data_IF_038719524844
#
_entry.id   IF_038719524844
#
_cell.length_a   1.000
_cell.length_b   1.000
_cell.length_c   1.000
_cell.angle_alpha   90.00
_cell.angle_beta   90.00
_cell.angle_gamma   90.00
#
_symmetry.space_group_name_H-M   'P 1'
#
loop_
_entity.id
_entity.type
_entity.pdbx_description
1 polymer ?
#
# COMPACT_ATOMS: atom_id res chain seq x y z
N UNK A 1 -15.72 -24.16 12.02
CA UNK A 1 -16.28 -24.74 11.27
C UNK A 1 -17.41 -23.30 10.43
N UNK A 2 -16.79 -23.26 9.03
CA UNK A 2 -17.09 -21.69 8.40
C UNK A 2 -18.57 -21.88 7.93
N UNK A 3 -19.13 -21.39 8.75
CA UNK A 3 -21.05 -21.33 8.31
C UNK A 3 -20.52 -19.88 7.08
N UNK A 4 -20.65 -20.94 6.09
CA UNK A 4 -21.36 -20.19 4.66
C UNK A 4 -22.67 -19.68 4.73
N UNK A 5 -23.05 -18.24 4.97
CA UNK A 5 -24.31 -18.18 4.67
C UNK A 5 -24.63 -17.79 3.28
N UNK A 6 -25.38 -18.55 2.47
CA UNK A 6 -25.94 -18.62 1.45
C UNK A 6 -27.31 -17.53 1.20
N UNK A 7 -27.08 -16.67 1.03
CA UNK A 7 -28.22 -15.48 0.69
C UNK A 7 -29.01 -16.21 -0.93
N UNK A 8 -30.11 -16.75 -0.76
CA UNK A 8 -30.54 -16.51 -2.26
C UNK A 8 -30.57 -14.92 -2.65
N UNK A 9 -30.75 -15.07 -3.99
CA UNK A 9 -30.94 -13.53 -4.41
C UNK A 9 -32.15 -13.57 -4.78
N UNK A 10 -32.78 -12.81 -4.47
CA UNK A 10 -34.52 -12.70 -4.68
C UNK A 10 -34.49 -11.13 -5.98
N UNK A 11 -33.65 -12.20 -7.17
CA UNK A 11 -34.07 -11.26 -8.51
C UNK A 11 -33.68 -12.42 -9.42
N UNK A 12 -35.47 -12.87 -9.79
CA UNK A 12 -35.30 -13.18 -11.45
C UNK A 12 -34.63 -14.18 -12.34
N UNK A 13 -35.08 -15.01 -13.10
CA UNK A 13 -33.90 -16.09 -13.72
C UNK A 13 -33.75 -17.49 -13.28
N UNK A 14 -34.56 -17.99 -12.69
CA UNK A 14 -34.56 -19.40 -12.60
C UNK A 14 -35.38 -20.18 -13.75
N UNK A 15 -35.33 -20.53 -15.11
CA UNK A 15 -36.10 -20.81 -16.08
C UNK A 15 -35.96 -21.75 -16.44
N UNK A 16 -34.86 -22.91 -15.94
CA UNK A 16 -34.88 -24.23 -16.16
C UNK A 16 -34.42 -25.28 -15.34
N UNK A 17 -35.72 -25.40 -14.58
CA UNK A 17 -35.73 -26.72 -13.99
C UNK A 17 -37.08 -27.46 -14.61
N UNK A 18 -36.15 -28.34 -15.23
CA UNK A 18 -37.07 -29.90 -16.05
C UNK A 18 -37.35 -31.03 -15.24
N UNK A 19 -38.73 -31.55 -14.58
CA UNK A 19 -38.86 -32.86 -14.40
C UNK A 19 -38.94 -33.61 -15.69
N UNK A 20 -38.38 -34.52 -15.17
CA UNK A 20 -37.63 -35.95 -16.06
C UNK A 20 -38.56 -37.22 -15.56
N UNK A 21 -38.90 -37.52 -16.25
CA UNK A 21 -39.99 -38.78 -16.10
C UNK A 21 -38.65 -39.96 -15.77
N UNK A 22 -38.95 -40.79 -14.49
CA UNK A 22 -37.96 -41.44 -13.91
C UNK A 22 -37.99 -42.68 -15.09
N UNK A 23 -37.05 -43.80 -14.56
CA UNK A 23 -37.54 -44.76 -15.02
C UNK A 23 -38.51 -45.69 -15.02
N UNK A 24 -39.04 -46.43 -15.69
CA UNK A 24 -40.30 -47.64 -15.40
C UNK A 24 -40.42 -48.49 -14.54
N UNK A 25 -40.32 -47.97 -12.94
CA UNK A 25 -39.98 -48.62 -12.25
C UNK A 25 -41.74 -48.07 -11.26
N UNK A 26 -42.45 -48.68 -10.91
CA UNK A 26 -43.61 -48.37 -10.16
C UNK A 26 -43.04 -48.10 -8.87
N UNK A 27 -42.68 -46.58 -9.22
CA UNK A 27 -42.24 -45.49 -7.80
C UNK A 27 -42.70 -44.42 -8.54
N UNK A 28 -43.33 -43.78 -7.33
CA UNK A 28 -44.18 -42.54 -7.93
C UNK A 28 -42.91 -40.90 -7.81
N UNK A 29 -42.10 -41.43 -8.06
CA UNK A 29 -41.29 -40.66 -7.86
C UNK A 29 -40.50 -40.17 -8.95
N UNK A 30 -41.04 -38.10 -8.68
CA UNK A 30 -40.46 -37.30 -10.38
C UNK A 30 -39.20 -37.15 -9.95
N UNK A 31 -38.08 -37.40 -11.32
CA UNK A 31 -36.85 -36.55 -11.02
C UNK A 31 -36.64 -34.89 -11.37
N UNK A 32 -36.35 -34.21 -10.37
CA UNK A 32 -36.17 -32.81 -10.96
C UNK A 32 -34.53 -32.47 -10.97
N UNK A 33 -34.24 -32.02 -12.31
CA UNK A 33 -32.92 -31.16 -13.18
C UNK A 33 -33.09 -29.88 -12.67
N UNK A 34 -32.52 -29.10 -12.43
CA UNK A 34 -32.65 -27.91 -12.11
C UNK A 34 -30.96 -27.34 -12.78
N UNK A 35 -31.08 -26.93 -13.51
CA UNK A 35 -29.79 -25.74 -14.17
C UNK A 35 -29.54 -24.30 -13.62
N UNK A 36 -28.35 -23.92 -12.93
CA UNK A 36 -28.08 -23.28 -12.54
C UNK A 36 -27.00 -22.12 -12.56
N UNK A 37 -27.22 -20.64 -12.57
CA UNK A 37 -25.91 -19.92 -13.00
C UNK A 37 -25.75 -18.87 -12.08
N UNK A 38 -24.47 -19.35 -11.00
CA UNK A 38 -24.02 -18.58 -9.97
C UNK A 38 -23.71 -17.58 -10.21
N UNK A 39 -23.09 -16.30 -9.93
CA UNK A 39 -22.74 -14.87 -10.47
C UNK A 39 -22.11 -14.77 -9.04
N UNK A 40 -21.03 -15.19 -8.81
CA UNK A 40 -20.24 -14.69 -7.25
C UNK A 40 -20.23 -13.37 -7.38
N UNK A 41 -20.41 -12.20 -6.24
CA UNK A 41 -20.46 -11.16 -6.16
C UNK A 41 -18.76 -11.18 -5.78
N UNK A 42 -17.89 -10.33 -6.66
CA UNK A 42 -16.91 -9.90 -6.44
C UNK A 42 -16.57 -9.40 -5.39
N UNK A 43 -15.86 -9.42 -3.68
CA UNK A 43 -15.36 -9.21 -2.97
C UNK A 43 -15.07 -7.98 -2.99
N UNK A 44 -14.66 -6.58 -3.23
CA UNK A 44 -13.78 -6.11 -3.52
C UNK A 44 -13.36 -6.18 -1.73
N UNK A 45 -12.10 -6.54 -1.46
CA UNK A 45 -11.15 -6.33 -0.57
C UNK A 45 -10.81 -4.86 -0.73
N UNK A 46 -11.21 -3.90 0.44
CA UNK A 46 -11.04 -2.74 0.90
C UNK A 46 -9.25 -2.61 0.38
N UNK A 47 -9.38 -1.95 -0.89
CA UNK A 47 -7.70 -1.95 -1.32
C UNK A 47 -6.53 -2.31 0.00
N UNK A 48 -5.71 -3.26 -0.61
CA UNK A 48 -5.01 -3.89 0.52
C UNK A 48 -3.87 -2.51 0.65
N UNK A 49 -4.13 -2.32 2.19
CA UNK A 49 -3.22 -1.16 2.02
C UNK A 49 -1.56 -1.46 1.48
N UNK A 50 -1.33 -0.20 0.82
CA UNK A 50 0.19 -0.85 -0.01
C UNK A 50 0.59 -1.27 1.35
N UNK A 51 1.33 -2.41 1.56
CA UNK A 51 2.30 -2.26 2.21
C UNK A 51 3.53 -2.01 1.86
N UNK A 52 3.67 -0.77 2.87
CA UNK A 52 5.13 -0.34 2.50
C UNK A 52 6.30 -1.45 3.12
N UNK A 53 7.00 -1.69 2.29
CA UNK A 53 8.02 -2.43 2.08
C UNK A 53 8.95 -2.15 2.80
N UNK A 54 9.30 -3.55 3.95
CA UNK A 54 10.30 -2.58 5.65
C UNK A 54 11.71 -2.83 4.50
N UNK A 55 12.41 -2.31 5.00
CA UNK A 55 14.50 -2.01 4.53
C UNK A 55 15.33 -3.04 4.98
N UNK A 56 15.11 -3.97 3.81
CA UNK A 56 15.38 -5.24 3.94
C UNK A 56 17.07 -5.29 3.98
N UNK A 57 17.93 -4.05 3.52
CA UNK A 57 19.14 -3.95 3.43
C UNK A 57 19.73 -3.51 4.64
N UNK A 58 18.88 -3.68 6.24
CA UNK A 58 19.45 -3.57 7.42
C UNK A 58 19.79 -4.34 7.76
N UNK A 59 19.36 -5.86 6.93
CA UNK A 59 19.51 -7.14 7.28
C UNK A 59 20.81 -7.50 7.14
N UNK A 60 21.64 -7.11 6.24
CA UNK A 60 22.82 -6.73 5.88
C UNK A 60 24.08 -6.89 7.09
N UNK A 61 23.48 -5.94 7.67
CA UNK A 61 24.24 -4.99 8.78
C UNK A 61 24.04 -5.84 9.50
N UNK A 62 25.47 -6.80 10.69
CA UNK A 62 25.50 -7.77 11.36
C UNK A 62 24.75 -7.11 12.61
N UNK A 63 24.90 -5.80 13.44
CA UNK A 63 24.82 -5.17 14.55
C UNK A 63 22.88 -4.95 14.18
N UNK A 64 22.28 -4.79 13.27
CA UNK A 64 21.03 -4.26 13.18
C UNK A 64 20.20 -5.70 13.34
N UNK A 65 20.87 -7.24 12.29
CA UNK A 65 20.45 -7.85 12.30
C UNK A 65 20.33 -8.74 13.62
N UNK A 66 21.72 -8.82 14.98
CA UNK A 66 22.07 -9.18 15.72
C UNK A 66 20.81 -8.31 16.68
N UNK A 67 20.19 -7.35 16.73
CA UNK A 67 18.85 -6.78 17.42
C UNK A 67 18.23 -7.08 16.63
N UNK A 68 17.44 -7.32 15.52
CA UNK A 68 16.44 -8.06 14.90
C UNK A 68 16.30 -9.78 15.43
N UNK A 69 17.26 -10.26 15.45
CA UNK A 69 17.17 -11.69 16.23
C UNK A 69 16.22 -11.34 17.71
N UNK A 70 17.64 -10.65 18.29
CA UNK A 70 17.31 -10.40 19.85
C UNK A 70 15.49 -9.78 19.67
N UNK A 71 15.63 -8.88 19.95
CA UNK A 71 13.94 -8.32 19.41
C UNK A 71 12.95 -9.20 19.16
N UNK A 72 13.22 -10.26 18.05
CA UNK A 72 12.00 -11.33 17.65
C UNK A 72 12.29 -12.06 18.38
N UNK A 73 13.10 -12.51 19.36
CA UNK A 73 13.16 -13.84 20.50
C UNK A 73 12.51 -13.44 21.67
N UNK A 74 12.57 -12.38 22.07
CA UNK A 74 11.88 -11.60 23.23
C UNK A 74 10.36 -11.58 22.90
N UNK A 75 10.16 -11.06 21.65
CA UNK A 75 8.68 -11.27 21.90
C UNK A 75 8.19 -12.08 21.46
N UNK A 76 8.94 -13.40 20.94
CA UNK A 76 8.28 -14.61 20.98
C UNK A 76 7.96 -15.58 22.15
N UNK A 77 8.93 -15.04 22.80
CA UNK A 77 9.03 -16.01 24.21
C UNK A 77 7.80 -15.15 24.95
N UNK A 78 7.63 -13.91 25.00
CA UNK A 78 6.73 -13.06 25.79
C UNK A 78 4.90 -13.99 25.25
N UNK A 79 4.75 -13.99 23.75
CA UNK A 79 4.29 -15.02 22.84
C UNK A 79 3.52 -16.21 23.35
N UNK A 80 4.74 -17.23 23.48
CA UNK A 80 4.36 -18.51 23.95
C UNK A 80 4.26 -18.78 25.10
N UNK A 81 4.45 -17.73 26.49
CA UNK A 81 3.75 -17.99 27.73
C UNK A 81 2.15 -17.53 27.66
N UNK A 82 1.91 -16.86 26.68
CA UNK A 82 0.28 -16.05 26.22
C UNK A 82 -0.26 -17.65 25.39
N UNK A 83 0.27 -18.27 25.19
CA UNK A 83 -0.12 -19.09 24.12
C UNK A 83 -0.53 -20.75 24.80
N UNK A 84 0.02 -20.86 25.89
CA UNK A 84 -0.22 -21.89 27.11
C UNK A 84 -1.32 -21.48 27.46
N UNK A 85 -2.03 -20.45 27.45
CA UNK A 85 -3.13 -20.46 28.38
C UNK A 85 -4.75 -21.09 27.60
N UNK A 86 -5.31 -21.66 28.41
CA UNK A 86 -6.44 -22.49 27.83
C UNK A 86 -7.81 -21.88 27.48
N UNK A 87 -7.63 -21.49 26.04
CA UNK A 87 -9.42 -21.01 25.05
C UNK A 87 -8.36 -20.28 23.89
N UNK A 88 -7.17 -20.54 23.38
CA UNK A 88 -6.59 -19.99 22.11
C UNK A 88 -7.38 -20.56 20.95
N UNK A 89 -7.51 -19.98 19.82
CA UNK A 89 -8.30 -20.63 18.61
C UNK A 89 -6.96 -20.30 17.35
N UNK A 90 -6.70 -21.31 16.76
CA UNK A 90 -5.94 -21.15 15.69
C UNK A 90 -5.46 -19.67 14.89
N UNK A 91 -6.68 -19.32 14.84
CA UNK A 91 -7.27 -18.12 14.27
C UNK A 91 -6.51 -16.65 15.42
N UNK A 92 -6.75 -17.15 16.36
CA UNK A 92 -5.89 -15.97 17.46
C UNK A 92 -4.31 -15.70 17.53
N UNK A 93 -3.57 -17.52 17.16
CA UNK A 93 -2.47 -17.58 17.27
C UNK A 93 -1.63 -17.35 16.17
N UNK A 94 -2.25 -17.37 15.01
CA UNK A 94 -1.92 -17.02 13.91
C UNK A 94 -1.95 -15.11 13.63
N UNK A 95 -2.88 -14.67 14.04
CA UNK A 95 -3.05 -13.16 14.79
C UNK A 95 -1.70 -12.75 15.41
N UNK A 96 -1.75 -13.32 16.15
CA UNK A 96 -0.33 -12.95 17.55
C UNK A 96 1.07 -13.53 16.48
N UNK A 97 0.91 -14.22 15.40
CA UNK A 97 2.94 -14.44 15.19
C UNK A 97 2.57 -13.62 13.97
N UNK A 98 1.66 -13.20 13.55
CA UNK A 98 1.88 -11.94 12.30
C UNK A 98 2.15 -10.64 12.99
N UNK A 99 1.64 -10.21 14.19
CA UNK A 99 1.85 -8.75 14.98
C UNK A 99 3.20 -8.99 15.71
N UNK A 100 3.39 -10.16 16.57
CA UNK A 100 4.97 -10.12 16.80
C UNK A 100 5.99 -9.90 16.05
N UNK A 101 5.86 -10.63 14.33
CA UNK A 101 6.94 -10.28 13.23
C UNK A 101 6.65 -9.01 12.91
N UNK A 102 5.51 -8.49 12.79
CA UNK A 102 5.24 -7.30 12.33
C UNK A 102 5.65 -6.19 12.93
N UNK A 103 5.39 -5.87 14.20
CA UNK A 103 5.85 -5.31 15.43
C UNK A 103 7.61 -5.09 15.17
N UNK A 104 8.05 -6.01 15.22
CA UNK A 104 9.64 -6.42 15.59
C UNK A 104 10.15 -5.41 14.07
N UNK A 105 9.49 -6.15 12.70
CA UNK A 105 9.50 -5.26 11.37
C UNK A 105 10.04 -3.73 11.89
N UNK A 106 9.10 -3.35 12.19
CA UNK A 106 8.42 -1.88 12.63
C UNK A 106 9.52 -1.10 13.30
N UNK A 107 9.74 -1.53 14.76
CA UNK A 107 10.94 -1.40 15.37
C UNK A 107 12.19 -1.24 14.75
N UNK A 108 12.84 -2.63 14.54
CA UNK A 108 14.25 -2.96 13.81
C UNK A 108 14.29 -2.21 12.89
N UNK A 109 13.70 -2.69 11.59
CA UNK A 109 14.03 -2.42 10.10
C UNK A 109 13.36 -1.31 9.63
N UNK A 110 12.09 -0.46 10.47
CA UNK A 110 10.99 0.55 9.82
C UNK A 110 10.60 -0.06 8.09
N UNK A 111 10.22 1.16 7.76
CA UNK A 111 9.55 1.35 6.19
C UNK A 111 10.90 1.76 5.19
N UNK A 112 10.78 1.80 3.88
CA UNK A 112 11.99 1.34 3.35
C UNK A 112 11.30 2.81 2.84
N UNK A 113 12.41 4.03 3.03
CA UNK A 113 12.11 5.23 2.60
C UNK A 113 12.01 5.25 1.40
N UNK A 114 11.39 6.00 0.76
CA UNK A 114 11.44 6.51 -0.77
C UNK A 114 12.45 7.59 -1.01
N UNK A 115 13.57 7.26 -1.58
CA UNK A 115 14.53 8.66 -1.57
C UNK A 115 13.47 9.72 -2.66
N UNK A 116 13.10 10.73 -2.14
CA UNK A 116 12.75 12.17 -3.04
C UNK A 116 13.98 12.02 -3.92
N UNK A 117 13.54 12.40 -5.33
CA UNK A 117 14.78 13.63 -6.23
C UNK A 117 15.33 14.93 -4.96
N UNK A 118 16.64 14.52 -5.48
CA UNK A 118 17.29 15.34 -4.87
C UNK A 118 17.42 17.26 -4.70
N UNK A 119 16.30 17.38 -5.53
CA UNK A 119 16.04 18.76 -5.83
C UNK A 119 14.48 18.81 -5.15
N UNK A 120 14.27 17.96 -4.09
CA UNK A 120 12.71 18.30 -2.98
C UNK A 120 13.29 18.81 -1.94
N UNK A 121 12.78 20.25 -1.59
CA UNK A 121 13.71 20.53 -0.20
C UNK A 121 12.75 19.57 1.27
N UNK A 122 12.82 19.91 1.91
CA UNK A 122 12.10 19.56 3.38
C UNK A 122 10.54 20.40 3.44
N UNK A 123 11.26 21.39 3.40
CA UNK A 123 9.77 22.39 3.49
C UNK A 123 8.97 21.96 2.59
N UNK A 124 9.32 21.66 1.29
CA UNK A 124 8.32 21.02 0.72
C UNK A 124 7.76 19.77 0.73
N UNK A 125 8.15 19.06 1.35
CA UNK A 125 7.64 17.72 2.22
C UNK A 125 6.46 18.13 3.51
N UNK A 126 7.05 19.09 3.80
CA UNK A 126 6.18 19.10 4.96
C UNK A 126 4.98 19.69 4.31
N UNK A 127 5.06 20.44 3.61
CA UNK A 127 3.68 20.89 2.90
C UNK A 127 2.72 20.15 2.06
N UNK A 128 3.12 19.37 1.39
CA UNK A 128 3.07 17.83 0.94
C UNK A 128 2.03 17.23 1.73
N UNK A 129 2.88 16.71 2.83
CA UNK A 129 1.81 16.06 4.37
C UNK A 129 0.59 17.18 4.80
N UNK A 130 0.91 18.45 4.73
CA UNK A 130 -0.33 18.93 4.99
C UNK A 130 -1.32 18.82 3.84
N UNK A 131 -0.91 19.04 2.84
CA UNK A 131 -1.82 19.09 1.91
C UNK A 131 -2.81 17.67 2.27
N UNK A 132 -1.94 16.34 2.45
CA UNK A 132 -2.47 15.29 2.22
C UNK A 132 -3.82 15.52 3.96
N UNK A 133 -3.06 15.69 5.08
CA UNK A 133 -3.66 15.78 6.07
C UNK A 133 -5.34 16.31 5.67
N UNK A 134 -4.94 17.71 4.74
CA UNK A 134 -6.23 18.27 4.24
C UNK A 134 -7.34 17.43 3.68
N UNK A 135 -6.83 16.61 2.75
CA UNK A 135 -7.52 15.56 1.84
C UNK A 135 -8.31 14.71 2.68
N UNK A 136 -7.47 14.02 3.85
CA UNK A 136 -8.36 13.31 4.90
C UNK A 136 -9.36 13.99 5.56
N UNK A 137 -9.34 15.14 5.91
CA UNK A 137 -10.49 16.22 6.39
C UNK A 137 -11.47 16.17 5.40
N UNK A 138 -11.40 15.90 3.97
CA UNK A 138 -12.45 15.95 2.81
C UNK A 138 -13.07 14.43 3.05
N UNK A 139 -11.88 13.70 3.15
CA UNK A 139 -12.59 12.45 2.62
C UNK A 139 -13.53 12.08 4.45
N UNK A 140 -13.26 12.64 5.53
CA UNK A 140 -14.17 12.00 6.59
C UNK A 140 -15.14 13.67 6.51
N UNK A 141 -15.54 13.62 6.10
CA UNK A 141 -16.66 15.03 5.54
C UNK A 141 -17.97 14.65 6.32
N UNK A 142 -18.96 14.60 6.66
CA UNK A 142 -20.23 13.80 6.60
C UNK A 142 -21.18 14.91 6.21
N UNK A 143 -21.46 16.28 6.35
CA UNK A 143 -22.04 16.86 5.65
C UNK A 143 -21.01 18.17 4.61
N UNK A 144 -22.56 18.33 3.61
CA UNK A 144 -22.24 19.04 2.19
C UNK A 144 -21.37 20.46 2.31
N UNK A 145 -22.27 20.98 3.59
CA UNK A 145 -21.07 22.41 4.19
C UNK A 145 -19.72 22.21 4.30
N UNK A 146 -19.24 21.23 5.38
CA UNK A 146 -18.15 20.53 5.70
C UNK A 146 -17.17 20.51 5.03
N UNK A 147 -17.50 19.72 3.95
CA UNK A 147 -16.77 19.28 2.29
C UNK A 147 -16.80 20.38 1.62
N UNK A 148 -17.65 21.54 1.51
CA UNK A 148 -17.18 22.72 1.02
C UNK A 148 -16.26 23.46 1.49
N UNK A 149 -16.16 23.35 2.62
CA UNK A 149 -14.93 23.91 3.72
C UNK A 149 -13.35 23.68 3.70
N UNK A 150 -13.98 21.65 3.84
CA UNK A 150 -12.06 21.84 3.63
C UNK A 150 -11.73 21.24 2.29
N UNK A 151 -12.72 21.63 1.10
CA UNK A 151 -11.94 21.50 -0.34
C UNK A 151 -11.50 22.75 -0.35
N UNK A 152 -12.08 23.58 -0.21
CA UNK A 152 -11.64 25.27 -0.21
C UNK A 152 -9.97 25.42 0.47
N UNK A 153 -9.60 24.70 1.82
CA UNK A 153 -8.52 24.83 2.49
C UNK A 153 -7.70 23.90 1.24
N UNK A 154 -8.08 22.89 1.33
CA UNK A 154 -7.10 21.58 0.64
C UNK A 154 -6.56 22.81 -0.95
N UNK A 155 -7.72 23.54 -1.68
CA UNK A 155 -7.65 24.26 -3.03
C UNK A 155 -6.20 25.65 -2.23
N UNK A 156 -6.30 25.79 -1.80
CA UNK A 156 -5.10 26.65 -0.94
C UNK A 156 -3.64 26.07 -0.57
N UNK A 157 -4.03 24.94 -0.16
CA UNK A 157 -2.46 24.08 0.30
C UNK A 157 -2.23 23.48 -0.48
N UNK A 158 -3.09 23.19 -2.01
CA UNK A 158 -2.10 22.69 -3.20
C UNK A 158 -1.77 23.74 -3.99
N UNK A 159 -2.09 24.54 -4.31
CA UNK A 159 -1.68 25.65 -5.02
C UNK A 159 -0.20 26.10 -4.20
N UNK A 160 -0.07 26.16 -2.75
CA UNK A 160 1.13 26.22 -2.73
C UNK A 160 2.15 25.12 -2.55
N UNK A 161 1.78 23.88 -2.55
CA UNK A 161 2.83 22.49 -2.28
C UNK A 161 3.18 22.80 -4.64
N UNK A 162 2.30 23.20 -5.58
CA UNK A 162 2.88 23.15 -6.72
C UNK A 162 3.48 24.48 -7.10
N UNK A 163 3.19 25.42 -6.30
CA UNK A 163 4.33 26.74 -6.13
C UNK A 163 5.54 26.46 -5.81
N UNK A 164 5.62 25.69 -4.62
CA UNK A 164 6.82 25.16 -4.04
C UNK A 164 7.91 24.39 -4.60
N UNK A 165 6.93 23.13 -5.20
CA UNK A 165 7.68 22.43 -5.98
C UNK A 165 8.33 22.94 -7.45
N UNK A 166 7.89 23.91 -8.02
CA UNK A 166 8.06 24.72 -8.99
C UNK A 166 9.35 25.27 -8.50
N UNK A 167 9.30 26.26 -7.76
CA UNK A 167 10.49 26.62 -7.40
C UNK A 167 11.82 26.28 -6.74
N UNK A 168 11.44 24.86 -5.92
CA UNK A 168 12.68 23.89 -5.74
C UNK A 168 13.38 23.19 -7.15
N UNK A 169 12.57 22.86 -8.02
CA UNK A 169 12.97 22.47 -9.49
C UNK A 169 13.41 23.62 -9.81
N UNK A 170 13.24 24.81 -9.92
CA UNK A 170 14.13 25.92 -10.26
C UNK A 170 15.22 26.00 -9.86
N UNK A 171 15.45 26.54 -8.66
CA UNK A 171 16.53 26.34 -7.94
C UNK A 171 17.39 25.49 -8.03
N UNK A 172 17.15 23.84 -8.02
CA UNK A 172 18.04 22.89 -8.45
C UNK A 172 18.42 23.22 -9.62
N UNK A 173 17.93 23.47 -10.56
CA UNK A 173 18.05 23.77 -11.97
C UNK A 173 19.51 24.54 -11.77
N UNK A 174 19.39 25.88 -11.40
CA UNK A 174 20.05 27.15 -11.39
C UNK A 174 21.54 26.70 -10.69
N UNK A 175 21.40 26.21 -9.40
CA UNK A 175 22.64 25.15 -8.84
C UNK A 175 23.04 24.64 -10.00
N UNK A 176 22.68 23.14 -10.75
CA UNK A 176 23.01 22.74 -11.53
C UNK A 176 23.75 23.20 -12.96
N UNK A 177 23.00 24.35 -12.83
CA UNK A 177 23.70 25.38 -14.30
C UNK A 177 25.44 26.14 -13.61
N UNK A 178 24.94 26.27 -12.17
CA UNK A 178 26.12 26.93 -12.12
C UNK A 178 27.58 26.44 -11.83
N UNK A 179 26.72 25.09 -11.45
CA UNK A 179 28.33 24.09 -11.52
C UNK A 179 28.82 23.67 -12.47
N UNK A 180 27.87 23.24 -13.67
CA UNK A 180 28.31 23.15 -15.29
C UNK A 180 29.09 24.56 -16.05
N UNK A 181 29.00 25.41 -15.55
CA UNK A 181 29.89 26.97 -15.87
C UNK A 181 31.16 26.79 -14.94
N UNK A 182 30.86 26.62 -13.85
CA UNK A 182 32.50 26.76 -13.04
C UNK A 182 33.18 25.44 -13.41
N UNK A 183 32.53 24.05 -13.91
CA UNK A 183 33.98 23.15 -14.66
C UNK A 183 34.22 23.45 -15.70
N UNK A 184 33.13 24.18 -16.63
CA UNK A 184 33.74 24.84 -17.85
C UNK A 184 34.62 25.59 -17.53
N UNK A 185 34.94 26.67 -16.62
CA UNK A 185 35.64 27.67 -16.79
C UNK A 185 37.32 26.74 -15.75
N UNK A 186 36.93 25.78 -15.28
CA UNK A 186 37.89 25.50 -14.75
C UNK A 186 38.78 24.09 -15.46
N UNK A 187 38.12 23.89 -16.55
CA UNK A 187 38.33 23.10 -17.37
C UNK A 187 38.58 21.41 -16.93
N UNK A 188 37.93 21.18 -15.98
CA UNK A 188 37.00 19.91 -15.39
C UNK A 188 36.07 18.97 -16.08
N UNK A 189 36.42 18.62 -17.59
CA UNK A 189 35.72 18.02 -17.99
C UNK A 189 34.55 16.60 -17.60
N UNK A 190 34.86 16.30 -16.81
CA UNK A 190 34.86 15.06 -16.37
C UNK A 190 33.40 15.37 -15.21
N UNK A 191 34.14 16.31 -14.45
CA UNK A 191 33.02 17.10 -13.56
C UNK A 191 31.15 17.67 -14.36
N UNK A 192 31.52 18.57 -15.89
CA UNK A 192 31.17 18.94 -16.62
C UNK A 192 30.29 17.76 -16.70
N UNK A 193 30.54 16.70 -17.73
CA UNK A 193 29.78 15.54 -18.22
C UNK A 193 28.90 15.48 -17.14
N UNK A 194 29.41 14.38 -15.86
CA UNK A 194 28.93 13.89 -14.92
C UNK A 194 27.59 15.12 -14.46
N UNK A 195 27.67 16.72 -14.24
CA UNK A 195 27.01 16.77 -14.08
C UNK A 195 25.46 17.75 -14.76
N UNK A 196 25.97 17.75 -16.10
CA UNK A 196 25.03 17.68 -17.58
C UNK A 196 23.90 16.63 -17.38
N UNK A 197 24.95 15.14 -17.10
CA UNK A 197 24.51 14.07 -16.67
C UNK A 197 23.14 13.98 -16.32
N UNK A 198 23.32 14.53 -14.80
CA UNK A 198 21.62 14.73 -13.93
C UNK A 198 20.80 15.66 -14.50
N UNK A 199 20.33 16.16 -15.36
CA UNK A 199 19.58 17.07 -16.09
C UNK A 199 19.09 16.10 -17.23
N UNK A 200 19.29 15.40 -17.49
CA UNK A 200 19.07 14.52 -18.75
C UNK A 200 18.80 13.27 -18.54
N UNK A 201 19.50 12.73 -17.38
CA UNK A 201 18.76 10.96 -16.58
C UNK A 201 17.16 10.83 -16.02
N UNK A 202 16.57 10.90 -16.67
CA UNK A 202 15.01 10.31 -16.50
C UNK A 202 15.62 9.04 -15.69
N UNK A 203 14.31 8.90 -14.36
CA UNK A 203 14.76 7.35 -14.01
C UNK A 203 14.09 6.36 -14.75
N UNK A 204 15.30 5.67 -15.43
CA UNK A 204 14.80 4.18 -15.96
C UNK A 204 13.68 3.77 -15.29
N UNK A 205 12.74 3.38 -15.48
CA UNK A 205 11.60 2.47 -15.17
C UNK A 205 12.20 1.26 -15.74
N UNK A 206 12.69 0.35 -14.31
CA UNK A 206 13.04 -1.13 -14.70
C UNK A 206 11.68 -1.01 -14.71
N UNK A 207 11.42 -1.67 -16.06
CA UNK A 207 10.35 -2.95 -16.51
C UNK A 207 10.85 -4.25 -16.35
N UNK A 208 10.63 -4.98 -14.87
CA UNK A 208 10.97 -6.31 -15.02
C UNK A 208 9.96 -6.82 -16.03
N UNK A 209 10.35 -7.81 -17.85
CA UNK A 209 10.20 -8.50 -17.93
C UNK A 209 9.54 -9.49 -17.37
N UNK A 210 8.20 -9.97 -17.29
CA UNK A 210 7.55 -11.70 -16.80
C UNK A 210 8.46 -12.37 -17.56
#
# INVERSE_FOLDING_TARGET
MNIIQCYAPTNDYNEDVRTKRGADIASDHHLLVAKMKLKLKKYWTTGRTISQKFNTTFLQDTDKLNKFKIALSNKFQAFHDLLNGEGTTVESNWKGIKEAITSTCHEVLGHKKHHHKEWITVDTLDKIQERRNKKEAINTSRTRAEKANSQAEYTVVNKQVERSIRTDKRKYVEVVAKMVEKASREGNMRQLYDTTKKLWKSPQTRTTSE
#
